data_IF_495045466587
#
_entry.id   IF_495045466587
#
_cell.length_a   1.000
_cell.length_b   1.000
_cell.length_c   1.000
_cell.angle_alpha   90.00
_cell.angle_beta   90.00
_cell.angle_gamma   90.00
#
_symmetry.space_group_name_H-M   'P 1'
#
loop_
_entity.id
_entity.type
_entity.pdbx_description
1 polymer ?
#
# COMPACT_ATOMS: atom_id res chain seq x y z
N UNK A 1 -37.69 21.70 -1.39
CA UNK A 1 -36.37 20.98 -1.58
C UNK A 1 -36.53 20.95 -2.97
N UNK A 2 -35.50 21.49 -3.43
CA UNK A 2 -35.25 21.53 -4.41
C UNK A 2 -34.85 20.28 -5.68
N UNK A 3 -34.58 19.36 -5.11
CA UNK A 3 -34.32 17.88 -6.38
C UNK A 3 -34.68 16.75 -5.57
N UNK A 4 -35.07 15.42 -5.44
CA UNK A 4 -34.81 14.36 -5.01
C UNK A 4 -33.53 13.83 -5.69
N UNK A 5 -32.92 13.23 -4.52
CA UNK A 5 -31.03 12.71 -4.92
C UNK A 5 -31.77 11.57 -3.88
N UNK A 6 -30.45 10.30 -4.15
CA UNK A 6 -30.34 9.16 -3.63
C UNK A 6 -28.70 9.52 -3.44
N UNK A 7 -28.32 8.36 -2.16
CA UNK A 7 -27.29 8.00 -2.28
C UNK A 7 -26.60 6.99 -2.55
N UNK A 8 -25.10 6.61 -2.89
CA UNK A 8 -24.56 5.35 -3.01
C UNK A 8 -24.70 4.17 -1.88
N UNK A 9 -24.79 5.00 -0.68
CA UNK A 9 -24.93 3.97 0.22
C UNK A 9 -26.32 3.31 0.85
N UNK A 10 -27.53 4.54 0.37
CA UNK A 10 -28.95 4.00 0.03
C UNK A 10 -29.22 2.91 -0.68
N UNK A 11 -28.56 3.04 -2.25
CA UNK A 11 -28.82 1.96 -3.31
C UNK A 11 -27.97 0.62 -2.62
N UNK A 12 -26.95 0.58 -1.82
CA UNK A 12 -26.52 -0.81 -1.93
C UNK A 12 -26.68 -0.92 -0.63
N UNK A 13 -27.59 -0.26 0.17
CA UNK A 13 -27.99 -1.20 1.30
C UNK A 13 -29.39 -1.52 0.99
N UNK A 14 -30.32 -1.65 0.09
CA UNK A 14 -31.11 -1.82 -0.85
C UNK A 14 -31.00 -3.96 -1.04
N UNK A 15 -29.22 -3.77 -1.35
CA UNK A 15 -29.19 -5.63 -1.85
C UNK A 15 -28.64 -5.97 -0.44
N UNK A 16 -28.37 -5.51 0.99
CA UNK A 16 -27.91 -5.78 2.11
C UNK A 16 -29.61 -6.48 2.92
N UNK A 17 -28.94 -7.65 3.52
CA UNK A 17 -30.45 -8.48 3.45
C UNK A 17 -30.85 -7.46 4.94
N UNK A 18 -32.17 -7.60 5.70
CA UNK A 18 -32.67 -7.52 6.59
C UNK A 18 -32.43 -8.02 8.04
N UNK A 19 -31.68 -7.34 9.01
CA UNK A 19 -31.74 -8.13 10.01
C UNK A 19 -30.38 -8.18 10.35
N UNK A 20 -29.02 -7.73 9.26
CA UNK A 20 -27.35 -7.77 9.33
C UNK A 20 -27.13 -6.24 10.47
N UNK A 21 -26.17 -6.87 11.30
CA UNK A 21 -25.32 -5.63 11.76
C UNK A 21 -24.45 -5.94 11.63
N UNK A 22 -23.32 -4.89 11.69
CA UNK A 22 -21.80 -4.99 11.34
C UNK A 22 -21.39 -3.62 11.85
N UNK A 23 -20.44 -4.01 12.50
CA UNK A 23 -19.57 -2.78 12.76
C UNK A 23 -18.15 -3.07 12.51
N UNK A 24 -17.73 -2.60 11.10
CA UNK A 24 -15.99 -2.56 11.50
C UNK A 24 -15.61 -1.16 10.64
N UNK A 25 -14.10 -1.35 10.56
CA UNK A 25 -13.46 0.19 10.03
C UNK A 25 -12.55 -0.16 8.39
N UNK A 26 -12.85 0.65 8.30
CA UNK A 26 -12.04 1.23 6.48
C UNK A 26 -10.89 1.16 6.45
N UNK A 27 -10.04 0.73 5.56
CA UNK A 27 -8.46 0.11 5.82
C UNK A 27 -8.13 1.41 6.13
N UNK A 28 -8.28 2.56 5.59
CA UNK A 28 -7.17 3.99 6.51
C UNK A 28 -8.19 4.61 7.61
N UNK A 29 -8.92 3.61 8.34
CA UNK A 29 -9.28 4.49 9.50
C UNK A 29 -8.09 4.77 10.81
N UNK A 30 -8.08 6.08 11.30
CA UNK A 30 -7.12 6.66 11.60
C UNK A 30 -7.10 5.76 13.67
N UNK A 31 -5.78 5.32 13.73
CA UNK A 31 -6.10 4.15 15.08
C UNK A 31 -6.38 5.57 16.78
N UNK A 32 -6.44 6.51 16.54
CA UNK A 32 -6.21 7.77 17.67
C UNK A 32 -8.47 8.04 17.39
N UNK A 33 -8.99 7.50 16.66
CA UNK A 33 -10.36 7.60 15.96
C UNK A 33 -10.89 7.16 16.87
N UNK A 34 -11.90 7.72 17.84
CA UNK A 34 -12.87 6.70 18.39
C UNK A 34 -14.02 7.16 18.39
N UNK A 35 -14.55 8.30 17.67
CA UNK A 35 -15.64 8.92 17.32
C UNK A 35 -16.85 7.80 16.77
N UNK A 36 -17.78 8.02 17.04
CA UNK A 36 -19.03 7.22 15.97
C UNK A 36 -19.50 8.11 14.75
N UNK A 37 -19.29 9.28 15.04
CA UNK A 37 -19.18 9.83 13.81
C UNK A 37 -17.89 10.23 13.09
N UNK A 38 -17.72 9.55 12.25
CA UNK A 38 -15.82 9.69 11.64
C UNK A 38 -15.86 10.82 10.41
N UNK A 39 -14.65 11.63 11.15
CA UNK A 39 -15.12 12.97 9.85
C UNK A 39 -14.45 12.18 8.47
N UNK A 40 -13.40 11.31 8.51
CA UNK A 40 -13.19 10.76 7.19
C UNK A 40 -14.13 9.52 6.85
N UNK A 41 -15.22 9.44 7.12
CA UNK A 41 -16.23 8.28 6.88
C UNK A 41 -15.87 7.23 6.92
N UNK A 42 -14.92 6.31 7.90
CA UNK A 42 -14.15 5.75 7.75
C UNK A 42 -14.71 4.73 9.00
N UNK A 43 -15.48 5.01 9.55
CA UNK A 43 -16.18 3.60 10.32
C UNK A 43 -17.47 2.93 10.13
N UNK A 44 -17.27 1.80 9.60
CA UNK A 44 -18.25 1.07 9.34
C UNK A 44 -19.28 0.77 9.78
N UNK A 45 -20.98 1.12 9.82
CA UNK A 45 -21.77 0.57 10.53
C UNK A 45 -23.23 0.50 9.84
N UNK A 46 -23.56 -0.96 9.45
CA UNK A 46 -24.73 -1.48 9.01
C UNK A 46 -25.20 -1.88 10.33
N UNK A 47 -26.77 -1.26 10.37
CA UNK A 47 -27.89 -1.98 11.23
C UNK A 47 -29.41 -2.31 10.72
N UNK A 48 -29.58 -3.23 10.84
CA UNK A 48 -30.85 -3.63 10.38
C UNK A 48 -30.48 -4.16 8.57
N UNK A 49 -29.61 -4.03 8.14
CA UNK A 49 -29.43 -4.38 6.87
C UNK A 49 -29.09 -3.01 5.97
N UNK A 50 -29.15 -2.09 7.02
CA UNK A 50 -28.98 -0.32 5.82
C UNK A 50 -27.57 -0.18 6.96
N UNK A 51 -26.64 0.22 5.67
CA UNK A 51 -25.39 1.45 5.87
C UNK A 51 -25.82 2.82 6.13
N UNK A 52 -25.25 3.25 7.34
CA UNK A 52 -25.76 4.05 8.04
C UNK A 52 -24.57 5.47 8.04
N UNK A 53 -23.20 4.75 8.00
CA UNK A 53 -22.03 5.43 7.59
C UNK A 53 -20.71 4.60 7.90
N UNK A 54 -19.60 4.85 6.61
CA UNK A 54 -18.51 4.31 6.88
C UNK A 54 -18.42 3.98 5.16
N UNK A 55 -17.29 4.02 4.29
CA UNK A 55 -16.37 3.31 2.94
C UNK A 55 -16.66 1.85 3.20
N UNK A 56 -17.31 1.50 2.31
CA UNK A 56 -17.17 0.21 1.88
C UNK A 56 -15.61 -0.49 1.07
N UNK A 57 -14.75 -1.47 1.88
CA UNK A 57 -13.45 -1.70 1.15
C UNK A 57 -13.60 -3.52 1.16
N UNK A 58 -12.33 -3.61 0.95
CA UNK A 58 -11.72 -5.33 0.72
C UNK A 58 -12.30 -5.58 2.73
N UNK A 59 -12.19 -5.05 3.70
CA UNK A 59 -12.40 -4.99 5.10
C UNK A 59 -13.53 -5.59 5.43
N UNK A 60 -14.72 -4.40 4.99
CA UNK A 60 -15.73 -4.91 4.59
C UNK A 60 -16.38 -6.18 3.94
N UNK A 61 -16.33 -6.17 2.63
CA UNK A 61 -16.99 -7.22 1.91
C UNK A 61 -15.54 -7.99 1.14
N UNK A 62 -14.42 -8.32 1.03
CA UNK A 62 -13.94 -8.86 1.32
C UNK A 62 -13.84 -10.34 2.50
N UNK A 63 -12.69 -11.35 2.28
CA UNK A 63 -12.86 -12.44 2.71
C UNK A 63 -12.25 -12.28 4.44
N UNK A 64 -12.59 -11.53 5.15
CA UNK A 64 -12.19 -10.98 6.67
C UNK A 64 -13.29 -11.50 7.34
N UNK A 65 -12.50 -12.22 8.66
CA UNK A 65 -13.11 -12.79 10.03
C UNK A 65 -14.30 -11.32 10.25
N UNK A 66 -15.51 -11.68 10.88
CA UNK A 66 -16.35 -10.69 11.01
C UNK A 66 -16.89 -9.63 10.06
N UNK A 67 -16.46 -10.07 8.52
CA UNK A 67 -16.91 -9.15 7.71
C UNK A 67 -18.59 -9.72 7.25
N UNK A 68 -18.91 -8.39 6.33
CA UNK A 68 -20.08 -8.12 6.24
C UNK A 68 -20.61 -9.73 5.38
N UNK A 69 -19.71 -10.64 4.60
CA UNK A 69 -20.40 -11.65 3.91
C UNK A 69 -20.59 -12.67 4.59
N UNK A 70 -19.57 -12.70 5.91
CA UNK A 70 -18.95 -13.92 7.11
C UNK A 70 -20.36 -13.85 7.83
N UNK A 71 -21.14 -12.58 8.23
CA UNK A 71 -22.22 -12.34 8.76
C UNK A 71 -23.75 -12.78 8.79
N UNK A 72 -23.70 -12.10 7.27
CA UNK A 72 -24.87 -12.84 6.42
C UNK A 72 -24.65 -14.03 6.18
N UNK A 73 -23.69 -14.74 6.16
CA UNK A 73 -23.84 -16.21 6.17
C UNK A 73 -24.13 -17.49 7.32
N UNK A 74 -23.33 -16.43 8.42
CA UNK A 74 -23.81 -17.10 9.78
C UNK A 74 -25.27 -16.98 10.29
N UNK A 75 -25.43 -16.03 10.19
CA UNK A 75 -26.93 -15.18 10.96
C UNK A 75 -28.25 -15.60 9.29
N UNK A 76 -28.20 -15.51 8.04
CA UNK A 76 -29.28 -16.21 7.25
C UNK A 76 -28.92 -17.69 6.51
N UNK A 77 -27.72 -17.92 6.23
CA UNK A 77 -27.36 -19.13 5.48
C UNK A 77 -26.60 -18.73 4.44
N UNK A 78 -26.59 -19.63 3.75
CA UNK A 78 -25.67 -19.50 1.80
C UNK A 78 -26.92 -18.87 0.79
N UNK A 79 -27.90 -19.13 0.85
CA UNK A 79 -29.11 -18.80 0.05
C UNK A 79 -29.13 -16.97 0.00
N UNK A 80 -29.34 -16.66 1.63
CA UNK A 80 -29.32 -15.06 1.21
C UNK A 80 -27.82 -14.43 0.86
N UNK A 81 -26.76 -15.03 1.39
CA UNK A 81 -24.98 -14.79 0.81
C UNK A 81 -24.95 -14.97 -0.75
N UNK A 82 -25.94 -16.13 -1.31
CA UNK A 82 -25.42 -15.89 -2.97
C UNK A 82 -26.64 -14.87 -3.55
N UNK A 83 -27.71 -14.46 -2.73
CA UNK A 83 -28.03 -13.80 -3.07
C UNK A 83 -27.83 -12.08 -2.88
N UNK A 84 -26.81 -11.45 -1.73
CA UNK A 84 -26.21 -10.50 -1.61
C UNK A 84 -25.26 -10.73 -2.71
N UNK A 85 -24.36 -11.63 -3.25
CA UNK A 85 -23.26 -11.26 -3.76
C UNK A 85 -23.80 -11.14 -5.43
N UNK A 86 -24.64 -11.36 -6.00
CA UNK A 86 -25.66 -11.75 -7.35
C UNK A 86 -26.02 -10.37 -7.25
N UNK A 87 -26.78 -9.67 -6.04
CA UNK A 87 -27.27 -8.31 -6.26
C UNK A 87 -26.43 -7.25 -6.21
N UNK A 88 -25.43 -7.67 -5.23
CA UNK A 88 -24.36 -6.41 -5.51
C UNK A 88 -23.30 -6.08 -6.32
N UNK A 89 -22.52 -7.38 -7.19
CA UNK A 89 -22.36 -7.72 -8.08
C UNK A 89 -23.34 -6.84 -9.12
N UNK A 90 -24.29 -6.96 -9.56
CA UNK A 90 -25.56 -6.38 -10.35
C UNK A 90 -25.73 -4.63 -10.22
N UNK A 91 -25.54 -4.29 -9.24
CA UNK A 91 -25.68 -3.19 -8.83
C UNK A 91 -24.51 -1.95 -9.14
N UNK A 92 -23.15 -2.54 -8.46
CA UNK A 92 -22.09 -2.00 -8.66
C UNK A 92 -21.47 -2.09 -10.04
N UNK A 93 -21.50 -3.36 -10.45
CA UNK A 93 -20.97 -3.48 -12.33
C UNK A 93 -21.94 -2.18 -13.21
N UNK A 94 -23.45 -2.40 -12.80
CA UNK A 94 -24.34 -1.34 -13.72
C UNK A 94 -23.90 -0.25 -13.36
N UNK A 95 -23.87 0.62 -12.05
CA UNK A 95 -23.06 1.82 -11.98
C UNK A 95 -21.83 1.98 -12.30
N UNK A 96 -20.78 1.23 -12.33
CA UNK A 96 -19.52 1.09 -12.80
C UNK A 96 -19.51 1.72 -14.54
N UNK A 97 -20.28 0.66 -15.43
CA UNK A 97 -20.36 1.18 -16.46
C UNK A 97 -21.16 2.49 -16.82
N UNK A 98 -21.44 3.11 -16.01
CA UNK A 98 -22.16 5.00 -15.80
C UNK A 98 -21.02 5.88 -15.96
N UNK A 99 -19.99 5.27 -14.77
CA UNK A 99 -19.08 6.29 -14.26
C UNK A 99 -17.80 5.68 -14.69
N UNK A 100 -17.40 4.85 -15.40
CA UNK A 100 -16.06 4.32 -16.18
C UNK A 100 -15.26 4.51 -14.75
N UNK A 101 -13.98 3.45 -14.88
CA UNK A 101 -12.66 3.58 -14.15
C UNK A 101 -11.45 3.06 -14.93
N UNK A 102 -10.57 4.26 -15.17
CA UNK A 102 -9.55 3.50 -15.50
C UNK A 102 -8.05 3.92 -15.17
N UNK A 103 -6.94 3.91 -15.55
CA UNK A 103 -5.70 4.00 -14.77
C UNK A 103 -4.56 4.33 -16.06
N UNK A 104 -4.10 5.48 -15.98
CA UNK A 104 -2.82 5.64 -17.02
C UNK A 104 -1.49 6.23 -16.52
N UNK A 105 -0.44 6.53 -17.76
CA UNK A 105 0.82 7.07 -16.82
C UNK A 105 0.66 7.68 -15.81
N UNK A 106 -0.21 9.15 -16.18
CA UNK A 106 -0.64 9.98 -15.01
C UNK A 106 -0.68 9.66 -13.96
N UNK A 107 -1.11 8.50 -13.23
CA UNK A 107 -1.39 8.26 -12.36
C UNK A 107 -0.19 7.89 -11.64
N UNK A 108 0.81 7.45 -12.45
CA UNK A 108 1.88 7.10 -12.10
C UNK A 108 3.27 7.92 -11.86
N UNK A 109 2.68 9.46 -12.02
CA UNK A 109 3.71 10.81 -12.14
C UNK A 109 3.51 11.19 -10.69
N UNK A 110 4.28 11.59 -9.85
CA UNK A 110 4.76 12.68 -9.02
C UNK A 110 4.66 13.80 -9.23
N UNK A 111 4.70 14.98 -8.64
CA UNK A 111 4.78 16.50 -8.85
C UNK A 111 5.83 16.57 -8.63
N UNK A 112 6.22 17.94 -9.29
CA UNK A 112 7.76 17.96 -9.60
C UNK A 112 8.67 18.34 -7.96
N UNK A 113 7.85 18.68 -6.98
CA UNK A 113 8.48 18.68 -5.58
C UNK A 113 8.54 17.90 -4.93
N UNK A 114 7.51 16.67 -5.19
CA UNK A 114 7.79 15.52 -4.35
C UNK A 114 8.93 14.76 -5.10
N UNK A 115 8.88 15.03 -6.31
CA UNK A 115 10.44 13.93 -7.30
C UNK A 115 11.62 14.30 -6.65
N UNK A 116 11.98 15.92 -6.74
CA UNK A 116 12.99 16.76 -5.78
C UNK A 116 13.28 16.11 -4.51
N UNK A 117 12.29 15.95 -3.83
CA UNK A 117 12.24 15.45 -2.32
C UNK A 117 12.88 13.89 -2.55
N UNK A 118 12.08 13.05 -3.23
CA UNK A 118 12.47 11.52 -3.44
C UNK A 118 14.29 11.24 -3.73
N UNK A 119 14.40 12.26 -5.03
CA UNK A 119 15.65 12.77 -5.09
C UNK A 119 16.97 12.70 -4.21
N UNK A 120 16.21 13.68 -2.87
CA UNK A 120 16.90 14.01 -2.04
C UNK A 120 17.34 12.93 -0.80
N UNK A 121 16.13 12.52 -0.75
CA UNK A 121 15.95 10.92 0.13
C UNK A 121 17.12 9.82 -0.31
N UNK A 122 17.25 10.00 -2.23
CA UNK A 122 18.00 8.90 -2.28
C UNK A 122 19.66 9.12 -2.43
N UNK A 123 19.54 10.36 -2.42
CA UNK A 123 20.99 10.85 -2.53
C UNK A 123 21.36 10.51 -1.14
N UNK A 124 20.58 11.62 -0.19
CA UNK A 124 21.45 11.38 1.36
C UNK A 124 21.60 9.50 1.62
N UNK A 125 20.70 8.65 1.46
CA UNK A 125 20.75 7.16 0.85
C UNK A 125 22.57 6.79 1.15
N UNK A 126 22.43 7.19 -0.01
CA UNK A 126 24.00 7.36 -1.03
C UNK A 126 25.39 7.65 -0.68
N UNK A 127 24.68 8.56 0.10
CA UNK A 127 25.78 9.44 1.11
C UNK A 127 26.06 8.55 2.39
N UNK A 128 24.95 7.93 2.80
CA UNK A 128 24.99 7.53 3.77
C UNK A 128 26.04 5.94 3.71
N UNK A 129 25.68 5.00 2.69
CA UNK A 129 26.55 4.05 2.44
C UNK A 129 27.89 4.21 2.00
N UNK A 130 28.33 4.97 1.61
CA UNK A 130 29.65 5.79 0.88
C UNK A 130 30.12 5.97 2.41
N UNK A 131 29.72 6.66 3.21
CA UNK A 131 30.29 6.73 4.82
C UNK A 131 30.72 5.43 5.57
N UNK A 132 29.57 4.28 5.09
CA UNK A 132 29.78 3.14 5.59
C UNK A 132 31.38 2.07 4.98
N UNK A 133 30.85 2.39 3.57
CA UNK A 133 32.26 1.95 2.91
C UNK A 133 33.55 2.54 3.24
N UNK A 134 33.74 3.88 3.60
CA UNK A 134 34.73 4.51 4.08
C UNK A 134 35.27 3.88 5.43
N UNK A 135 34.00 4.14 6.15
CA UNK A 135 34.39 3.62 7.77
C UNK A 135 34.85 2.13 7.85
N UNK A 136 34.27 1.12 6.86
CA UNK A 136 35.11 0.01 6.93
C UNK A 136 36.33 -0.28 6.12
N UNK A 137 36.57 0.57 5.29
CA UNK A 137 38.17 0.53 4.44
C UNK A 137 39.14 1.39 5.62
N UNK A 138 38.62 1.76 6.56
CA UNK A 138 39.59 2.67 7.53
C UNK A 138 39.45 1.94 8.74
N UNK A 139 38.85 0.17 8.67
CA UNK A 139 38.97 -0.28 9.96
C UNK A 139 38.11 0.07 11.27
N UNK A 140 37.24 1.16 10.64
CA UNK A 140 36.54 1.78 12.12
C UNK A 140 35.13 1.14 12.18
N UNK A 141 34.83 0.41 11.39
CA UNK A 141 33.60 -0.58 11.59
C UNK A 141 33.41 -1.71 12.63
N UNK A 142 32.72 -1.29 13.37
CA UNK A 142 32.26 -2.59 14.96
C UNK A 142 31.61 -3.86 14.31
N UNK A 143 31.85 -4.91 14.29
CA UNK A 143 30.60 -6.18 14.31
C UNK A 143 30.00 -5.93 15.45
N UNK A 144 28.46 -6.37 14.56
CA UNK A 144 27.83 -6.44 15.39
C UNK A 144 27.65 -7.77 15.99
N UNK A 145 27.05 -7.91 17.22
CA UNK A 145 27.20 -9.30 18.19
C UNK A 145 26.64 -10.84 17.00
N UNK A 146 27.36 -11.41 17.23
CA UNK A 146 27.00 -12.74 16.23
C UNK A 146 26.98 -12.83 14.89
N UNK A 147 27.94 -11.40 14.70
CA UNK A 147 28.22 -11.38 12.67
C UNK A 147 29.40 -11.07 12.47
N UNK A 148 29.92 -11.26 11.58
CA UNK A 148 31.17 -10.64 11.00
C UNK A 148 31.69 -9.46 10.59
N UNK A 149 32.21 -8.43 10.92
CA UNK A 149 33.05 -7.37 9.98
C UNK A 149 31.90 -7.20 8.34
N UNK A 150 32.19 -7.96 7.79
CA UNK A 150 31.42 -8.25 6.47
C UNK A 150 29.88 -8.36 6.39
N UNK A 151 29.22 -9.10 7.08
CA UNK A 151 28.11 -9.27 7.27
C UNK A 151 27.76 -8.17 8.03
N UNK A 152 27.91 -7.85 9.07
CA UNK A 152 27.69 -6.28 9.53
C UNK A 152 27.56 -5.10 8.46
N UNK A 153 28.70 -4.69 7.40
CA UNK A 153 28.65 -4.14 6.71
C UNK A 153 27.29 -4.18 5.73
N UNK A 154 27.45 -4.86 5.05
CA UNK A 154 26.13 -5.76 4.19
C UNK A 154 24.62 -5.46 5.21
N UNK A 155 24.45 -5.94 6.53
CA UNK A 155 23.72 -5.42 7.20
C UNK A 155 23.29 -4.10 7.28
N UNK A 156 24.37 -3.01 7.53
CA UNK A 156 24.26 -1.63 7.41
C UNK A 156 23.63 -1.11 6.25
N UNK A 157 24.34 -1.51 4.72
CA UNK A 157 23.75 -0.77 3.90
C UNK A 157 22.83 -1.33 3.24
N UNK A 158 21.91 -2.67 3.60
CA UNK A 158 20.86 -3.02 3.37
C UNK A 158 19.51 -1.96 4.04
N UNK A 159 20.22 -1.81 5.37
CA UNK A 159 18.97 -1.31 6.39
C UNK A 159 19.17 0.50 5.53
N UNK A 160 20.17 0.74 5.12
CA UNK A 160 20.35 2.17 4.77
C UNK A 160 19.47 2.34 3.04
N UNK A 161 19.53 1.46 2.23
CA UNK A 161 18.88 1.54 0.86
C UNK A 161 17.43 1.05 1.44
N UNK A 162 16.66 0.07 2.39
CA UNK A 162 15.71 -0.24 2.40
C UNK A 162 14.48 0.99 2.89
N UNK A 163 15.39 1.61 4.24
CA UNK A 163 14.66 2.68 4.89
C UNK A 163 14.71 3.81 3.34
N UNK A 164 15.85 3.95 2.65
CA UNK A 164 15.39 5.09 2.13
C UNK A 164 14.14 4.66 0.61
N UNK A 165 14.41 3.62 0.62
CA UNK A 165 13.18 2.67 -0.57
C UNK A 165 11.41 3.60 0.29
N UNK A 166 11.27 2.92 1.34
CA UNK A 166 10.16 3.03 2.43
C UNK A 166 10.11 4.43 2.55
N UNK A 167 11.31 5.95 2.62
CA UNK A 167 10.70 6.81 3.27
C UNK A 167 10.25 7.90 1.65
N UNK A 168 11.21 7.11 0.69
CA UNK A 168 10.58 7.57 -1.26
C UNK A 168 9.40 7.51 -0.99
N UNK A 169 9.18 6.09 -0.86
CA UNK A 169 7.38 5.49 -1.28
C UNK A 169 6.27 5.99 -0.41
N UNK A 170 6.96 6.56 0.85
CA UNK A 170 5.87 7.30 1.63
C UNK A 170 5.82 8.75 1.06
N UNK A 171 6.69 9.26 1.01
CA UNK A 171 6.63 10.89 0.44
C UNK A 171 5.72 10.75 -0.99
N UNK A 172 6.07 9.70 -2.24
CA UNK A 172 4.92 9.47 -3.11
C UNK A 172 3.77 9.18 -2.89
N UNK A 173 3.00 8.59 -1.85
CA UNK A 173 1.68 7.89 -1.71
C UNK A 173 0.81 8.95 -1.25
N UNK A 174 1.85 10.17 0.02
CA UNK A 174 1.16 11.15 0.91
C UNK A 174 0.99 12.16 -0.28
N UNK A 175 1.58 12.29 -1.46
CA UNK A 175 1.60 13.51 -2.26
C UNK A 175 0.90 13.07 -3.59
N UNK A 176 0.24 11.49 -4.03
CA UNK A 176 -0.37 11.77 -4.76
C UNK A 176 -1.85 12.11 -4.43
N UNK A 177 -2.54 12.70 -5.57
CA UNK A 177 -3.77 13.16 -5.33
C UNK A 177 -5.06 11.70 -4.78
N UNK A 178 -6.04 12.32 -3.97
CA UNK A 178 -6.92 11.23 -3.72
C UNK A 178 -7.90 10.69 -5.20
N UNK A 179 -7.71 11.71 -5.80
CA UNK A 179 -8.23 11.22 -7.14
C UNK A 179 -7.67 9.89 -8.06
N UNK A 180 -6.01 9.91 -7.55
CA UNK A 180 -5.31 8.51 -8.56
C UNK A 180 -6.06 7.34 -8.86
N UNK A 181 -6.04 6.59 -9.57
CA UNK A 181 -6.93 5.69 -9.76
C UNK A 181 -6.01 4.52 -9.07
N UNK A 182 -4.79 4.47 -9.40
CA UNK A 182 -3.67 3.69 -8.43
C UNK A 182 -4.28 3.87 -7.20
N UNK A 183 -3.90 5.02 -6.35
CA UNK A 183 -4.73 5.11 -5.07
C UNK A 183 -5.39 4.71 -5.10
N UNK A 184 -7.01 4.50 -5.55
CA UNK A 184 -7.88 4.21 -4.98
C UNK A 184 -8.28 2.71 -5.17
N UNK A 185 -7.75 1.74 -6.54
CA UNK A 185 -7.43 0.57 -6.55
C UNK A 185 -6.98 -0.22 -5.16
N UNK A 186 -5.78 0.69 -4.53
CA UNK A 186 -5.16 0.29 -3.71
C UNK A 186 -5.65 0.20 -1.97
N UNK A 187 -6.52 1.59 -1.95
CA UNK A 187 -6.94 1.78 -0.80
C UNK A 187 -8.60 0.32 -0.54
N UNK A 188 -8.89 0.87 -1.69
CA UNK A 188 -10.11 -0.43 -1.91
C UNK A 188 -10.02 -2.12 -1.51
N UNK A 189 -8.73 -1.90 -2.01
CA UNK A 189 -8.07 -3.19 -1.77
C UNK A 189 -8.09 -4.34 -2.86
N UNK A 190 -8.79 -3.93 -3.82
CA UNK A 190 -9.00 -4.23 -5.23
C UNK A 190 -7.68 -5.18 -5.94
N UNK A 191 -6.75 -4.61 -6.06
CA UNK A 191 -5.75 -4.73 -6.46
C UNK A 191 -4.45 -3.83 -6.53
N UNK A 192 -2.96 -4.15 -6.17
CA UNK A 192 -2.18 -3.74 -5.68
C UNK A 192 -1.90 -3.58 -4.48
N UNK A 193 -0.68 -2.67 -3.80
CA UNK A 193 -0.17 -2.65 -3.00
C UNK A 193 0.62 -1.16 -2.79
N UNK A 194 1.07 -0.74 -1.37
CA UNK A 194 1.66 0.86 -1.45
C UNK A 194 2.95 0.41 -1.90
N UNK A 195 3.98 -0.95 -1.77
CA UNK A 195 5.16 -0.90 -2.84
C UNK A 195 4.88 -0.94 -3.82
N UNK A 196 3.83 -1.27 -4.90
CA UNK A 196 3.20 -1.40 -6.39
C UNK A 196 3.81 0.14 -6.71
N UNK A 197 3.01 0.98 -5.91
CA UNK A 197 3.05 2.75 -6.36
C UNK A 197 4.08 3.53 -5.72
N UNK A 198 4.87 2.61 -4.71
CA UNK A 198 6.47 3.18 -4.44
C UNK A 198 7.34 3.22 -5.84
N UNK A 199 7.15 1.51 -5.92
CA UNK A 199 7.78 1.51 -7.58
C UNK A 199 7.69 1.89 -8.51
N UNK A 200 6.66 2.38 -8.75
CA UNK A 200 6.56 3.00 -10.22
C UNK A 200 6.57 4.34 -10.19
N UNK A 201 6.39 4.57 -9.15
CA UNK A 201 6.23 6.46 -8.86
C UNK A 201 7.81 6.95 -8.17
N UNK A 202 8.39 6.09 -7.33
CA UNK A 202 9.38 6.55 -6.84
C UNK A 202 10.67 5.63 -7.00
N UNK A 203 10.80 4.76 -6.45
CA UNK A 203 12.28 3.73 -6.95
C UNK A 203 11.77 2.29 -6.64
N UNK A 204 12.13 1.72 -7.74
CA UNK A 204 12.51 0.04 -7.73
C UNK A 204 12.84 -0.59 -5.97
N UNK A 205 13.71 -0.05 -5.46
CA UNK A 205 14.53 -0.35 -4.02
C UNK A 205 16.07 -1.55 -4.81
N UNK A 206 16.56 -1.67 -3.91
CA UNK A 206 17.43 -2.78 -4.01
C UNK A 206 17.45 -4.12 -4.18
N UNK A 207 18.10 -5.01 -5.41
CA UNK A 207 17.99 -6.12 -5.86
C UNK A 207 18.81 -6.98 -4.98
N UNK A 208 18.16 -8.41 -4.55
CA UNK A 208 18.61 -9.14 -3.55
C UNK A 208 18.62 -10.44 -3.82
N UNK A 209 19.39 -11.49 -4.04
CA UNK A 209 19.64 -12.65 -4.42
C UNK A 209 19.61 -14.28 -3.24
N UNK A 210 19.49 -14.34 -3.11
CA UNK A 210 19.28 -15.62 -1.59
C UNK A 210 19.53 -14.58 -0.42
N UNK A 211 18.92 -13.44 -0.49
CA UNK A 211 19.01 -12.52 0.55
C UNK A 211 20.04 -11.91 0.94
N UNK A 212 21.04 -11.52 0.13
CA UNK A 212 22.14 -10.79 0.02
C UNK A 212 21.80 -10.16 -1.40
N UNK A 213 23.01 -8.75 -1.18
CA UNK A 213 22.65 -7.93 -2.76
C UNK A 213 23.62 -8.85 -3.61
N UNK A 214 23.76 -8.35 -5.40
CA UNK A 214 24.18 -8.72 -6.12
C UNK A 214 25.90 -9.57 -6.07
N UNK A 215 25.74 -10.81 -5.94
CA UNK A 215 27.03 -11.54 -5.74
C UNK A 215 28.28 -11.16 -6.83
N UNK A 216 29.52 -11.24 -6.71
CA UNK A 216 30.33 -10.92 -7.20
C UNK A 216 30.33 -12.14 -8.11
N UNK A 217 29.85 -12.03 -9.81
CA UNK A 217 30.18 -13.15 -10.49
C UNK A 217 31.46 -13.19 -11.24
N UNK A 218 32.07 -12.22 -11.13
CA UNK A 218 33.25 -12.25 -12.12
C UNK A 218 34.21 -11.77 -10.85
N UNK A 219 35.53 -11.96 -11.62
CA UNK A 219 36.48 -11.72 -10.54
C UNK A 219 36.67 -10.28 -9.61
N UNK A 220 35.77 -10.81 -8.69
CA UNK A 220 36.02 -9.24 -7.57
C UNK A 220 35.18 -8.14 -7.61
N UNK A 221 34.12 -8.63 -9.05
CA UNK A 221 32.91 -7.53 -9.49
C UNK A 221 31.27 -8.28 -9.76
N UNK A 222 30.81 -7.51 -9.84
CA UNK A 222 29.54 -8.06 -10.17
C UNK A 222 29.18 -8.20 -11.57
N UNK A 223 29.77 -6.78 -12.58
CA UNK A 223 29.52 -6.60 -14.07
C UNK A 223 30.68 -6.54 -14.80
N UNK A 224 31.13 -6.16 -16.03
CA UNK A 224 32.10 -6.09 -16.57
C UNK A 224 32.85 -4.41 -16.62
N UNK A 225 31.36 -3.78 -16.31
CA UNK A 225 31.33 -2.28 -16.05
C UNK A 225 32.10 -1.85 -14.88
N UNK A 226 31.59 -2.25 -14.01
CA UNK A 226 32.09 -1.87 -12.56
C UNK A 226 33.54 -2.20 -12.20
N UNK A 227 34.17 -1.63 -11.73
CA UNK A 227 35.66 -1.48 -11.14
C UNK A 227 35.60 -2.62 -10.20
N UNK A 228 37.20 -3.57 -9.52
CA UNK A 228 36.95 -4.48 -8.79
C UNK A 228 36.82 -3.72 -7.09
N UNK A 229 36.07 -4.57 -6.31
CA UNK A 229 35.97 -4.29 -5.16
C UNK A 229 34.92 -3.05 -4.37
N UNK A 230 33.95 -2.87 -5.86
CA UNK A 230 33.07 -2.09 -5.51
C UNK A 230 31.67 -2.59 -5.17
N UNK A 231 31.79 -1.80 -3.98
CA UNK A 231 30.52 -2.04 -2.85
C UNK A 231 29.68 -1.12 -2.85
N UNK A 232 29.43 -0.15 -3.83
CA UNK A 232 28.83 1.01 -3.78
C UNK A 232 27.10 0.27 -4.26
N UNK A 233 26.18 1.08 -3.92
CA UNK A 233 24.45 0.66 -4.32
C UNK A 233 24.25 0.46 -5.71
N UNK A 234 25.05 1.11 -6.89
CA UNK A 234 24.88 0.99 -7.74
C UNK A 234 25.48 -0.94 -8.64
N UNK A 235 26.47 -0.91 -7.92
CA UNK A 235 27.40 -2.14 -8.30
C UNK A 235 26.47 -3.49 -8.26
#
# INVERSE_FOLDING_TARGET
KPKPLWTGKQLLSMVIPKGINVRTFHSTHPDHETTFISPGDTRVIIENGEILCGIICKNTVGAKADGLIHTIFNELGSQETKKFFGGCQTVVNYWLLQNGFSIGIGDTIADAPTMQKITEIITAAKQQVQDVIINAQQDRLDPKPGMTIRETFESKVNQALNKARDDAGKTAQINLSEDNNVKQMVIAGSKGSFINISQMTACVGQQNVEGKRIPFGFKFRTLPHFTKDDHSPES
#
